data_IF_776527182988
#
_entry.id   IF_776527182988
#
_cell.length_a   1.000
_cell.length_b   1.000
_cell.length_c   1.000
_cell.angle_alpha   90.00
_cell.angle_beta   90.00
_cell.angle_gamma   90.00
#
_symmetry.space_group_name_H-M   'P 1'
#
loop_
_entity.id
_entity.type
_entity.pdbx_description
1 polymer ?
#
# COMPACT_ATOMS: atom_id res chain seq x y z
N UNK A 1 -5.89 4.73 31.27
CA UNK A 1 -6.11 4.34 30.15
C UNK A 1 -7.68 3.27 30.12
N UNK A 2 -8.30 3.42 28.83
CA UNK A 2 -9.95 3.40 28.57
C UNK A 2 -9.76 2.43 27.64
N UNK A 3 -10.93 1.10 27.81
CA UNK A 3 -10.90 0.21 26.69
C UNK A 3 -11.14 0.97 25.04
N UNK A 4 -10.90 0.93 24.56
CA UNK A 4 -11.51 1.13 22.96
C UNK A 4 -12.51 0.94 22.33
N UNK A 5 -13.67 1.47 22.42
CA UNK A 5 -15.01 0.93 21.77
C UNK A 5 -15.14 0.73 20.65
N UNK A 6 -16.19 -0.21 20.63
CA UNK A 6 -16.46 -0.94 19.41
C UNK A 6 -16.85 0.03 17.88
N UNK A 7 -17.31 0.84 18.33
CA UNK A 7 -17.82 1.82 17.44
C UNK A 7 -16.53 2.75 16.81
N UNK A 8 -15.75 3.16 17.97
CA UNK A 8 -14.24 3.61 17.65
C UNK A 8 -13.59 2.54 16.62
N UNK A 9 -13.88 1.06 16.60
CA UNK A 9 -12.59 0.43 15.93
C UNK A 9 -13.84 -0.11 14.42
N UNK A 10 -15.36 0.17 14.52
CA UNK A 10 -15.97 0.29 12.94
C UNK A 10 -15.89 1.40 12.21
N UNK A 11 -15.74 2.53 12.76
CA UNK A 11 -14.96 4.09 12.12
C UNK A 11 -13.51 3.35 11.22
N UNK A 12 -12.90 3.15 12.39
CA UNK A 12 -11.39 2.48 11.62
C UNK A 12 -11.66 1.79 10.49
N UNK A 13 -12.26 0.89 10.84
CA UNK A 13 -12.60 -0.60 9.82
C UNK A 13 -13.22 0.00 8.34
N UNK A 14 -13.53 0.96 8.44
CA UNK A 14 -13.85 1.76 7.28
C UNK A 14 -12.68 2.36 6.19
N UNK A 15 -11.86 2.49 6.68
CA UNK A 15 -10.30 2.93 6.32
C UNK A 15 -10.20 4.45 6.56
N UNK A 16 -9.00 5.26 5.61
CA UNK A 16 -8.86 6.44 5.69
C UNK A 16 -8.48 6.90 4.29
N UNK A 17 -8.69 8.22 4.22
CA UNK A 17 -7.84 8.74 3.04
C UNK A 17 -6.70 8.94 2.94
N UNK A 18 -6.03 8.48 1.53
CA UNK A 18 -4.50 8.84 2.04
C UNK A 18 -4.36 8.94 0.38
N UNK A 19 -3.44 10.21 0.74
CA UNK A 19 -2.67 10.33 -1.24
C UNK A 19 -1.26 9.37 -1.09
N UNK A 20 -1.43 9.01 -2.25
CA UNK A 20 -0.22 8.59 -2.91
C UNK A 20 0.33 9.47 -4.10
N UNK A 21 1.68 8.78 -4.82
CA UNK A 21 2.22 9.10 -6.17
C UNK A 21 1.19 9.18 -7.20
N UNK A 22 0.82 10.09 -7.64
CA UNK A 22 0.09 9.66 -9.44
C UNK A 22 0.37 9.08 -10.44
N UNK A 23 -0.48 8.79 -11.94
CA UNK A 23 0.01 8.39 -12.57
C UNK A 23 1.02 10.02 -13.62
N UNK A 24 0.58 11.16 -13.17
CA UNK A 24 1.15 11.98 -13.78
C UNK A 24 0.99 12.87 -12.44
N UNK A 25 1.39 14.53 -12.33
CA UNK A 25 1.66 15.48 -11.47
C UNK A 25 0.26 15.73 -10.65
N UNK A 26 -0.89 14.80 -11.02
CA UNK A 26 -1.93 14.66 -9.81
C UNK A 26 -1.80 14.13 -9.07
N UNK A 27 -1.81 14.01 -7.52
CA UNK A 27 -1.43 12.73 -6.31
C UNK A 27 -2.67 11.99 -6.77
N UNK A 28 -2.67 10.60 -6.80
CA UNK A 28 -3.63 9.62 -6.54
C UNK A 28 -4.33 9.31 -5.01
N UNK A 29 -5.46 9.88 -4.41
CA UNK A 29 -6.03 9.84 -3.52
C UNK A 29 -6.75 8.86 -3.85
N UNK A 30 -6.61 7.74 -2.51
CA UNK A 30 -7.35 6.34 -1.73
C UNK A 30 -7.89 6.38 -0.84
N UNK A 31 -9.36 5.88 -0.80
CA UNK A 31 -9.90 5.05 0.49
C UNK A 31 -8.60 3.58 0.67
N UNK A 32 -8.08 3.62 1.91
CA UNK A 32 -7.36 2.63 2.25
C UNK A 32 -7.68 2.07 3.84
N UNK A 33 -7.13 0.85 3.55
CA UNK A 33 -6.87 -0.11 4.91
C UNK A 33 -6.03 -0.64 5.34
N UNK A 34 -5.28 -0.57 6.69
CA UNK A 34 -4.00 -1.71 7.13
C UNK A 34 -4.57 -3.01 6.76
N UNK A 35 -3.80 -3.79 6.25
CA UNK A 35 -3.77 -4.61 5.99
C UNK A 35 -2.31 -5.92 6.69
N UNK A 36 -2.91 -7.06 7.27
CA UNK A 36 -1.45 -7.82 7.76
C UNK A 36 -1.22 -9.16 6.88
N UNK A 37 0.09 -8.69 6.30
CA UNK A 37 0.76 -9.96 5.15
C UNK A 37 0.40 -11.33 5.79
N UNK A 38 0.65 -11.49 7.66
CA UNK A 38 0.49 -12.79 8.02
C UNK A 38 -1.08 -12.89 7.53
N UNK A 39 -2.14 -12.47 8.51
CA UNK A 39 -3.56 -12.62 7.66
C UNK A 39 -3.79 -12.81 6.48
N UNK A 40 -3.04 -12.12 5.34
CA UNK A 40 -3.47 -12.59 3.95
C UNK A 40 -3.09 -13.94 3.72
N UNK A 41 -1.57 -14.38 4.33
CA UNK A 41 -1.33 -15.49 4.25
C UNK A 41 -1.92 -16.40 4.62
N UNK A 42 -2.67 -16.66 5.92
CA UNK A 42 -3.28 -17.33 6.39
C UNK A 42 -4.91 -17.60 6.44
N UNK A 43 -5.12 -16.77 5.32
CA UNK A 43 -6.58 -16.91 4.24
C UNK A 43 -6.34 -17.19 2.72
N UNK A 44 -4.80 -17.64 2.59
CA UNK A 44 -4.65 -17.80 1.24
C UNK A 44 -4.98 -17.03 0.62
N UNK A 45 -4.69 -16.11 0.75
CA UNK A 45 -4.42 -14.52 -0.54
C UNK A 45 -2.88 -14.76 -1.21
N UNK A 46 -1.72 -15.00 -0.19
CA UNK A 46 -0.73 -15.37 -1.05
C UNK A 46 -0.97 -17.29 -0.89
N UNK A 47 -0.70 -17.04 -2.38
CA UNK A 47 -0.38 -18.35 -2.82
C UNK A 47 1.09 -19.19 -2.13
N UNK A 48 1.01 -20.43 -1.68
CA UNK A 48 1.94 -20.77 -1.01
C UNK A 48 3.27 -21.18 -1.80
N UNK A 49 3.23 -20.75 -3.24
CA UNK A 49 4.39 -20.42 -4.29
C UNK A 49 5.07 -19.18 -3.38
N UNK A 50 4.33 -18.44 -3.07
CA UNK A 50 5.38 -16.90 -2.86
C UNK A 50 5.33 -16.67 -1.57
N UNK A 51 5.16 -17.78 -0.54
CA UNK A 51 5.62 -17.57 0.94
C UNK A 51 6.88 -17.21 1.01
N UNK A 52 8.10 -17.71 0.45
CA UNK A 52 9.36 -17.36 1.01
C UNK A 52 9.54 -15.52 0.42
N UNK A 53 9.03 -15.27 -0.55
CA UNK A 53 9.03 -13.80 -0.78
C UNK A 53 8.64 -13.03 -0.04
N UNK A 54 7.22 -13.25 0.25
CA UNK A 54 6.49 -13.21 1.52
C UNK A 54 7.16 -12.86 2.84
N UNK A 55 8.26 -14.08 3.24
CA UNK A 55 8.64 -13.82 3.88
C UNK A 55 9.51 -12.94 3.83
N UNK A 56 10.66 -12.72 3.56
CA UNK A 56 11.11 -11.83 2.99
C UNK A 56 11.13 -10.47 2.86
N UNK A 57 9.66 -10.17 2.50
CA UNK A 57 9.12 -8.89 2.34
C UNK A 57 9.40 -8.46 4.22
N UNK A 58 8.45 -9.29 4.77
CA UNK A 58 7.97 -9.03 5.83
C UNK A 58 9.57 -8.77 7.05
N UNK A 59 10.47 -9.25 6.70
CA UNK A 59 11.96 -10.13 7.73
C UNK A 59 12.96 -9.23 7.29
N UNK A 60 13.41 -9.31 5.59
CA UNK A 60 14.72 -9.01 5.87
C UNK A 60 14.18 -7.43 4.34
N UNK A 61 13.12 -7.30 3.81
CA UNK A 61 13.70 -7.06 2.56
C UNK A 61 13.89 -7.08 1.48
N UNK A 62 13.92 -6.38 0.65
CA UNK A 62 14.26 -6.66 -0.83
C UNK A 62 16.08 -6.59 -0.60
N UNK A 63 16.59 -7.86 -1.92
CA UNK A 63 17.93 -7.78 -2.06
C UNK A 63 18.29 -8.38 -3.29
N UNK A 64 19.51 -8.19 -3.90
CA UNK A 64 19.96 -8.52 -5.27
C UNK A 64 19.44 -10.07 -5.69
N UNK A 65 19.12 -11.63 -4.85
CA UNK A 65 18.40 -12.28 -4.87
C UNK A 65 17.02 -12.38 -5.10
N UNK A 66 16.41 -11.77 -4.71
CA UNK A 66 15.09 -11.47 -4.18
C UNK A 66 14.68 -11.76 -5.93
N UNK A 67 13.38 -12.73 -6.18
CA UNK A 67 12.56 -12.73 -7.04
C UNK A 67 11.91 -11.16 -7.25
N UNK A 68 12.29 -10.81 -8.36
CA UNK A 68 11.08 -9.57 -8.34
C UNK A 68 9.41 -9.93 -8.92
N UNK A 69 9.53 -11.08 -9.83
CA UNK A 69 8.24 -11.39 -10.25
C UNK A 69 7.16 -11.89 -8.88
N UNK A 70 8.21 -12.89 -7.79
CA UNK A 70 7.33 -12.82 -6.96
C UNK A 70 7.20 -11.76 -5.60
N UNK A 71 7.98 -11.39 -5.78
CA UNK A 71 7.70 -9.64 -4.92
C UNK A 71 6.57 -8.67 -5.36
N UNK A 72 6.73 -8.64 -7.00
CA UNK A 72 4.95 -7.73 -7.61
C UNK A 72 4.28 -8.57 -7.21
N UNK A 73 3.92 -10.03 -7.18
CA UNK A 73 2.79 -10.43 -6.97
C UNK A 73 2.14 -10.89 -5.23
N UNK A 74 3.70 -10.67 -4.28
CA UNK A 74 2.75 -10.11 -2.99
C UNK A 74 2.81 -8.95 -2.92
N UNK A 75 3.67 -7.84 -3.17
CA UNK A 75 3.04 -6.36 -3.58
C UNK A 75 1.38 -6.44 -4.17
N UNK A 76 1.47 -6.70 -4.78
CA UNK A 76 -0.10 -6.83 -5.70
C UNK A 76 -1.04 -7.08 -4.74
N UNK A 77 -0.96 -8.20 -4.27
CA UNK A 77 -1.98 -9.22 -3.51
C UNK A 77 -2.44 -8.13 -2.21
N UNK A 78 -0.78 -7.51 -1.42
CA UNK A 78 -1.22 -6.25 -0.62
C UNK A 78 -2.16 -5.38 -0.90
N UNK A 79 -1.98 -4.78 -2.19
CA UNK A 79 -2.58 -4.02 -2.63
C UNK A 79 -3.94 -3.90 -2.85
N UNK A 80 -4.16 -5.21 -3.44
CA UNK A 80 -5.56 -5.47 -3.65
C UNK A 80 -6.49 -5.62 -2.43
N UNK A 81 -5.84 -5.87 -1.09
CA UNK A 81 -6.64 -5.39 0.12
C UNK A 81 -6.25 -4.26 0.47
N UNK A 82 -5.26 -4.23 0.77
CA UNK A 82 -5.33 -2.35 0.77
C UNK A 82 -6.27 -1.38 0.41
N UNK A 83 -6.42 -1.42 -0.75
CA UNK A 83 -6.71 -0.45 -1.53
C UNK A 83 -8.75 -0.53 -1.33
N UNK A 84 -9.42 0.64 -0.90
CA UNK A 84 -10.96 0.09 -1.09
C UNK A 84 -11.95 0.55 -1.46
N UNK A 85 -11.26 1.92 -2.16
CA UNK A 85 -11.93 2.68 -3.20
C UNK A 85 -10.98 3.65 -3.69
N UNK A 86 -10.77 4.30 -5.03
CA UNK A 86 -11.19 3.23 -5.91
C UNK A 86 -10.06 1.30 -5.54
N UNK A 87 -10.83 0.67 -5.84
CA UNK A 87 -10.50 -0.33 -5.60
C UNK A 87 -9.44 -1.02 -6.98
N UNK A 88 -8.52 -1.93 -6.59
CA UNK A 88 -7.31 -2.68 -7.64
C UNK A 88 -8.24 -3.30 -8.50
N UNK A 89 -9.00 -3.71 -8.84
CA UNK A 89 -9.73 -4.26 -9.60
C UNK A 89 -10.71 -3.17 -10.65
N UNK A 90 -10.85 -2.41 -9.83
CA UNK A 90 -11.61 -1.05 -10.57
C UNK A 90 -10.69 -0.19 -11.39
N UNK A 91 -9.22 -0.12 -10.81
CA UNK A 91 -8.08 0.17 -12.10
C UNK A 91 -7.87 -0.45 -12.93
N UNK A 92 -8.22 -1.83 -12.92
CA UNK A 92 -7.44 -2.43 -13.51
C UNK A 92 -8.38 -2.92 -14.85
N UNK A 93 -9.54 -2.77 -14.52
CA UNK A 93 -10.70 -2.66 -15.47
C UNK A 93 -10.93 -1.40 -16.68
N UNK A 94 -9.99 -0.38 -15.83
CA UNK A 94 -10.11 1.21 -17.30
C UNK A 94 -8.70 0.91 -17.57
N UNK A 95 -7.86 -0.15 -17.52
CA UNK A 95 -6.45 -0.03 -17.97
C UNK A 95 -5.57 0.45 -17.05
N UNK A 96 -5.87 0.85 -16.00
CA UNK A 96 -4.77 1.63 -15.18
C UNK A 96 -3.61 0.65 -14.48
N UNK A 97 -2.88 0.33 -14.41
CA UNK A 97 -1.63 -0.41 -13.39
C UNK A 97 -1.38 0.16 -12.83
N UNK A 98 -0.95 -0.01 -11.17
CA UNK A 98 -0.16 0.68 -10.26
C UNK A 98 0.86 0.80 -10.62
N UNK A 99 2.17 2.19 -11.21
CA UNK A 99 3.47 1.73 -11.08
C UNK A 99 4.20 1.52 -10.15
N UNK A 100 5.24 1.08 -9.66
CA UNK A 100 6.39 0.48 -8.82
C UNK A 100 6.44 1.59 -7.64
N UNK A 101 6.52 3.02 -8.06
CA UNK A 101 6.01 3.77 -6.63
C UNK A 101 5.06 3.78 -5.89
N UNK A 102 4.52 3.80 -7.05
CA UNK A 102 2.24 3.31 -5.86
C UNK A 102 2.62 2.15 -5.37
N UNK A 103 3.16 0.94 -5.95
CA UNK A 103 3.28 -0.32 -5.05
C UNK A 103 3.87 0.01 -3.83
N UNK A 104 4.93 0.44 -4.14
CA UNK A 104 5.97 0.80 -3.18
C UNK A 104 5.20 1.69 -1.90
N UNK A 105 4.35 2.89 -1.96
CA UNK A 105 4.34 3.32 -1.46
C UNK A 105 3.21 3.29 -0.62
N UNK A 106 1.89 2.43 -1.08
CA UNK A 106 1.27 1.17 -0.54
C UNK A 106 1.90 0.10 0.24
N UNK A 107 2.61 -0.69 -0.23
CA UNK A 107 3.48 -1.61 0.44
C UNK A 107 3.93 -1.33 2.21
N UNK A 108 4.42 -0.03 1.72
CA UNK A 108 4.99 1.05 2.86
C UNK A 108 4.10 1.46 4.03
N UNK A 109 2.77 2.28 3.46
CA UNK A 109 1.52 2.05 4.08
C UNK A 109 1.34 0.73 5.20
N UNK A 110 1.13 -0.34 4.30
CA UNK A 110 0.27 -1.37 5.09
C UNK A 110 1.15 -1.91 6.56
N UNK A 111 2.99 -1.65 5.93
CA UNK A 111 3.35 -2.06 7.04
C UNK A 111 3.57 -1.11 8.40
N UNK A 112 3.53 0.40 7.90
CA UNK A 112 3.64 1.69 9.20
C UNK A 112 2.45 2.63 9.08
N UNK A 113 1.82 2.25 8.52
CA UNK A 113 0.52 3.54 8.44
C UNK A 113 0.59 4.90 7.82
N UNK A 114 0.12 5.57 8.23
CA UNK A 114 0.69 7.34 7.53
C UNK A 114 1.73 7.61 7.26
N UNK A 115 2.20 6.95 8.57
CA UNK A 115 4.37 7.60 8.86
C UNK A 115 4.91 7.39 7.92
N UNK A 116 4.88 6.27 7.45
CA UNK A 116 5.64 5.60 6.14
C UNK A 116 5.46 6.85 4.69
N UNK A 117 4.38 7.51 4.64
CA UNK A 117 4.33 8.69 3.91
C UNK A 117 4.51 10.25 3.88
N UNK A 118 5.37 10.36 4.60
CA UNK A 118 5.56 11.53 5.70
C UNK A 118 6.72 12.18 4.91
N UNK A 119 7.58 11.63 4.40
CA UNK A 119 8.83 11.97 3.29
C UNK A 119 8.11 12.04 1.79
N UNK A 120 7.89 11.26 1.27
CA UNK A 120 6.88 11.88 0.45
C UNK A 120 5.96 12.77 0.20
N UNK A 121 5.41 13.53 1.47
CA UNK A 121 4.40 14.51 1.10
C UNK A 121 5.31 15.81 1.82
N UNK A 122 6.33 15.53 1.97
CA UNK A 122 7.70 16.59 2.30
C UNK A 122 8.07 17.08 0.75
N UNK A 123 8.85 16.20 0.19
CA UNK A 123 9.43 16.47 -1.05
C UNK A 123 7.90 16.72 -2.07
N UNK A 124 6.83 16.29 -2.22
CA UNK A 124 5.50 17.13 -2.75
C UNK A 124 5.57 18.38 -2.45
N UNK A 125 5.72 19.13 -1.43
CA UNK A 125 5.80 20.01 -1.24
C UNK A 125 6.37 21.01 -1.77
N UNK A 126 8.16 20.80 -1.61
CA UNK A 126 9.08 21.52 -1.89
C UNK A 126 9.02 21.27 -3.85
N UNK A 127 8.53 20.09 -4.31
CA UNK A 127 7.76 20.60 -5.77
C UNK A 127 7.31 21.61 -6.32
N UNK A 128 6.18 21.75 -5.40
CA UNK A 128 4.91 22.77 -5.74
C UNK A 128 5.54 24.48 -5.34
N UNK A 129 6.35 24.34 -4.33
CA UNK A 129 6.92 25.60 -3.94
C UNK A 129 8.26 26.27 -5.37
N UNK A 130 9.04 25.08 -5.74
CA UNK A 130 9.98 25.14 -7.05
C UNK A 130 9.25 25.29 -7.84
N UNK A 131 7.58 25.16 -8.67
CA UNK A 131 7.28 25.20 -10.07
C UNK A 131 6.55 26.66 -9.46
N UNK A 132 6.20 27.58 -8.79
CA UNK A 132 6.22 28.85 -8.19
C UNK A 132 6.46 30.00 -8.33
N UNK A 133 7.64 29.71 -9.35
CA UNK A 133 8.83 30.74 -9.04
C UNK A 133 9.24 31.76 -10.87
#
# INVERSE_FOLDING_TARGET
>A
MQVTSLDKLKEKAQGQIVEFPGWDEEPFVARVKRVSLLGLVAQGKIPNSLLGAAQKLFIQGVDEKTNIKEVYEVAKAIAKDTLLEPSLDQLEEIGLELTDEQLIAILNYSQQGVKALESFRTKQSDIKNNKSK
#
